data_IF_945389870350
#
_entry.id   IF_945389870350
#
_cell.length_a   1.000
_cell.length_b   1.000
_cell.length_c   1.000
_cell.angle_alpha   90.00
_cell.angle_beta   90.00
_cell.angle_gamma   90.00
#
_symmetry.space_group_name_H-M   'P 1'
#
loop_
_entity.id
_entity.type
_entity.pdbx_description
1 polymer ?
#
# COMPACT_ATOMS: atom_id res chain seq x y z
N UNK A 1 -27.86 -10.51 -14.48
CA UNK A 1 -26.85 -9.44 -14.96
C UNK A 1 -26.28 -8.80 -13.35
N UNK A 2 -24.90 -8.92 -13.72
CA UNK A 2 -23.76 -8.36 -12.76
C UNK A 2 -23.40 -7.35 -13.42
N UNK A 3 -23.92 -6.11 -12.74
CA UNK A 3 -23.77 -4.83 -13.35
C UNK A 3 -23.02 -4.55 -11.84
N UNK A 4 -21.54 -4.11 -11.69
CA UNK A 4 -20.91 -3.23 -10.37
C UNK A 4 -20.73 -1.69 -10.61
N UNK A 5 -21.19 -1.23 -9.66
CA UNK A 5 -21.06 0.36 -9.25
C UNK A 5 -20.03 0.49 -8.06
N UNK A 6 -18.58 1.51 -8.90
CA UNK A 6 -17.53 1.84 -8.11
C UNK A 6 -17.75 2.88 -7.73
N UNK A 7 -17.88 3.89 -6.71
CA UNK A 7 -17.01 5.38 -7.06
C UNK A 7 -15.64 5.16 -7.21
N UNK A 8 -14.97 5.83 -7.80
CA UNK A 8 -13.50 6.10 -8.03
C UNK A 8 -13.09 7.67 -7.77
N UNK A 9 -11.68 7.85 -7.70
CA UNK A 9 -10.94 9.47 -8.32
C UNK A 9 -10.34 8.78 -9.15
N UNK A 10 -11.17 9.78 -10.49
CA UNK A 10 -10.28 9.29 -11.77
C UNK A 10 -9.57 11.16 -11.96
N UNK A 11 -9.85 11.77 -11.61
CA UNK A 11 -9.04 13.31 -12.25
C UNK A 11 -8.37 13.60 -11.29
N UNK A 12 -6.94 13.59 -11.26
CA UNK A 12 -6.66 14.02 -10.03
C UNK A 12 -6.21 15.57 -10.00
N UNK A 13 -5.24 16.27 -9.39
CA UNK A 13 -5.04 17.66 -8.93
C UNK A 13 -3.43 17.31 -10.10
N UNK A 14 -2.75 18.36 -9.94
CA UNK A 14 -1.67 18.67 -10.45
C UNK A 14 -0.69 17.91 -9.64
N UNK A 15 -0.45 17.87 -8.56
CA UNK A 15 0.24 17.33 -7.23
C UNK A 15 -0.49 16.58 -6.10
N UNK A 16 -0.02 15.56 -5.81
CA UNK A 16 -1.13 14.58 -4.78
C UNK A 16 -0.72 15.64 -3.51
N UNK A 17 0.12 16.64 -3.00
CA UNK A 17 0.26 17.24 -1.63
C UNK A 17 -0.82 18.35 -1.77
N UNK A 18 -2.12 18.55 -2.88
CA UNK A 18 -3.09 19.41 -2.70
C UNK A 18 -4.17 18.99 -2.34
N UNK A 19 -3.93 17.79 -1.72
CA UNK A 19 -5.11 16.98 -1.29
C UNK A 19 -4.94 17.21 0.57
N UNK A 20 -3.92 17.68 0.62
CA UNK A 20 -3.45 17.95 2.22
C UNK A 20 -4.47 18.86 3.12
N UNK A 21 -5.42 19.17 1.92
CA UNK A 21 -6.89 19.64 2.92
C UNK A 21 -8.14 19.09 3.14
N UNK A 22 -7.81 17.73 1.87
CA UNK A 22 -8.66 17.28 2.44
C UNK A 22 -8.37 15.85 2.40
N UNK A 23 -8.32 15.46 3.53
CA UNK A 23 -7.51 13.97 4.11
C UNK A 23 -8.71 13.28 4.07
N UNK A 24 -10.11 13.14 3.84
CA UNK A 24 -11.07 12.03 3.41
C UNK A 24 -11.01 11.84 2.05
N UNK A 25 -10.89 12.61 0.92
CA UNK A 25 -10.49 12.06 -0.58
C UNK A 25 -8.96 11.67 -0.56
N UNK A 26 -7.95 12.26 0.37
CA UNK A 26 -6.26 11.75 0.37
C UNK A 26 -6.59 10.21 0.58
N UNK A 27 -7.42 9.83 1.73
CA UNK A 27 -7.84 8.67 2.23
C UNK A 27 -8.54 7.47 1.59
N UNK A 28 -9.24 7.97 0.40
CA UNK A 28 -9.53 7.47 -0.55
C UNK A 28 -8.97 6.77 -1.63
N UNK A 29 -8.40 8.26 -1.85
CA UNK A 29 -7.36 7.90 -3.07
C UNK A 29 -6.68 6.38 -3.12
N UNK A 30 -6.01 6.53 -1.36
CA UNK A 30 -4.82 5.78 -0.87
C UNK A 30 -5.14 4.11 -0.93
N UNK A 31 -7.12 4.29 -0.80
CA UNK A 31 -7.81 2.72 -0.08
C UNK A 31 -7.64 2.51 -2.22
N UNK A 32 -7.83 3.16 -2.94
CA UNK A 32 -7.83 3.04 -4.52
C UNK A 32 -6.81 2.51 -4.82
N UNK A 33 -5.92 2.86 -4.93
CA UNK A 33 -4.28 2.68 -4.80
C UNK A 33 -3.95 1.84 -4.44
N UNK A 34 -4.02 1.49 -3.09
CA UNK A 34 -3.42 -0.12 -3.15
C UNK A 34 -4.73 -0.89 -2.81
N UNK A 35 -5.85 -0.67 -2.93
CA UNK A 35 -6.72 -2.42 -3.91
C UNK A 35 -6.38 -2.57 -5.03
N UNK A 36 -5.98 -1.75 -5.90
CA UNK A 36 -5.86 -1.84 -7.64
C UNK A 36 -3.94 -2.23 -7.70
N UNK A 37 -3.29 -1.70 -6.84
CA UNK A 37 -2.11 -2.26 -6.68
C UNK A 37 -2.10 -3.67 -6.02
N UNK A 38 -2.65 -4.30 -5.33
CA UNK A 38 -2.94 -5.32 -5.16
C UNK A 38 -3.16 -6.28 -5.91
N UNK A 39 -4.17 -5.75 -6.59
CA UNK A 39 -4.79 -6.79 -7.86
C UNK A 39 -4.19 -6.74 -9.39
N UNK A 40 -3.54 -5.39 -9.56
CA UNK A 40 -3.37 -5.58 -10.90
C UNK A 40 -1.87 -5.40 -10.94
N UNK A 41 -0.65 -5.18 -10.12
CA UNK A 41 0.99 -4.79 -10.10
C UNK A 41 1.22 -5.82 -9.13
N UNK A 42 0.99 -5.99 -7.93
CA UNK A 42 2.13 -6.46 -7.09
C UNK A 42 2.42 -7.79 -7.60
N UNK A 43 2.11 -8.38 -8.14
CA UNK A 43 3.13 -9.94 -8.76
C UNK A 43 3.95 -9.28 -10.07
N UNK A 44 4.27 -7.84 -10.52
CA UNK A 44 4.59 -7.70 -11.74
C UNK A 44 5.84 -6.74 -11.88
N UNK A 45 6.08 -6.30 -10.16
CA UNK A 45 6.95 -5.82 -9.33
C UNK A 45 7.98 -5.79 -8.76
N UNK A 46 9.62 -5.23 -8.65
CA UNK A 46 10.26 -5.93 -7.88
C UNK A 46 10.35 -6.57 -6.30
N UNK A 47 10.50 -7.95 -5.90
CA UNK A 47 10.17 -8.35 -4.63
C UNK A 47 10.43 -6.96 -4.07
N UNK A 48 11.40 -6.12 -3.93
CA UNK A 48 11.85 -5.73 -2.68
C UNK A 48 10.89 -4.37 -2.74
N UNK A 49 10.52 -3.86 -3.98
CA UNK A 49 9.66 -2.66 -4.14
C UNK A 49 8.35 -3.03 -3.21
N UNK A 50 7.73 -4.41 -3.38
CA UNK A 50 6.29 -5.06 -2.49
C UNK A 50 6.73 -4.87 -1.33
N UNK A 51 7.88 -5.57 -0.74
CA UNK A 51 8.36 -6.02 0.43
C UNK A 51 7.62 -4.68 0.92
N UNK A 52 8.74 -3.52 0.88
CA UNK A 52 8.59 -1.78 0.86
C UNK A 52 7.03 -1.74 1.64
N UNK A 53 6.46 -1.68 0.09
CA UNK A 53 4.73 -1.32 0.05
C UNK A 53 3.82 -1.54 1.01
N UNK A 54 4.33 -3.03 1.23
CA UNK A 54 3.67 -3.91 2.32
C UNK A 54 3.84 -3.87 3.18
N UNK A 55 4.95 -3.77 3.70
CA UNK A 55 5.56 -3.55 5.31
C UNK A 55 5.01 -2.10 5.74
N UNK A 56 4.79 -0.99 4.55
CA UNK A 56 4.13 0.79 5.00
C UNK A 56 3.03 0.33 5.21
N UNK A 57 2.09 -0.44 4.63
CA UNK A 57 0.86 -0.77 4.78
C UNK A 57 0.55 -1.63 6.38
N UNK A 58 1.31 -2.63 6.57
CA UNK A 58 1.69 -2.87 8.07
C UNK A 58 1.34 -1.99 8.98
N UNK A 59 2.72 -1.20 8.88
CA UNK A 59 2.82 -0.04 9.62
C UNK A 59 1.63 1.17 9.75
N UNK A 60 1.09 0.92 9.14
CA UNK A 60 0.05 2.15 9.04
C UNK A 60 -1.23 1.33 9.50
N UNK A 61 -1.43 0.22 8.91
CA UNK A 61 -2.61 -0.41 9.54
C UNK A 61 -2.43 -0.28 11.37
N UNK A 62 -1.15 -0.72 11.55
CA UNK A 62 -0.86 -1.28 13.03
C UNK A 62 -0.78 0.27 13.90
N UNK A 63 -0.28 1.40 13.56
CA UNK A 63 -0.44 2.39 14.13
C UNK A 63 -2.01 2.97 14.08
N UNK A 64 -2.72 2.93 13.67
CA UNK A 64 -3.53 3.40 13.65
C UNK A 64 -5.15 2.61 14.93
N UNK A 65 -4.58 0.49 14.89
CA UNK A 65 -4.77 0.49 16.03
C UNK A 65 -4.44 0.54 17.21
N UNK A 66 -3.05 1.06 17.00
CA UNK A 66 -2.76 1.20 18.53
C UNK A 66 -2.82 2.78 18.70
N UNK A 67 -3.42 3.43 18.29
CA UNK A 67 -3.58 4.95 18.92
C UNK A 67 -4.59 4.78 19.86
N UNK A 68 -5.51 3.71 19.81
CA UNK A 68 -6.34 3.13 20.88
C UNK A 68 -5.64 2.50 21.95
N UNK A 69 -4.63 1.99 22.33
CA UNK A 69 -3.89 1.30 23.06
C UNK A 69 -2.47 1.65 23.35
N UNK A 70 -2.40 1.59 24.58
CA UNK A 70 -0.50 1.64 24.85
C UNK A 70 0.57 0.87 24.22
N UNK A 71 1.35 1.32 23.02
CA UNK A 71 1.96 1.38 21.96
C UNK A 71 2.41 -0.05 22.11
N UNK A 72 1.84 -1.12 21.59
CA UNK A 72 2.38 -2.44 21.65
C UNK A 72 3.59 -2.54 20.30
N UNK A 73 4.49 -3.21 20.43
CA UNK A 73 5.75 -3.11 19.15
C UNK A 73 4.51 -4.43 18.41
N UNK A 74 4.21 -4.08 16.92
CA UNK A 74 4.13 -5.01 16.23
C UNK A 74 4.09 -6.37 15.90
N UNK A 75 3.44 -7.75 16.50
CA UNK A 75 3.67 -8.67 16.65
C UNK A 75 3.38 -9.48 15.47
N UNK A 76 4.69 -9.86 14.72
CA UNK A 76 5.00 -10.83 13.63
C UNK A 76 3.31 -11.96 13.66
N UNK A 77 3.57 -12.74 14.94
CA UNK A 77 2.76 -13.90 14.85
C UNK A 77 1.06 -13.86 14.56
N UNK A 78 0.99 -12.27 15.12
CA UNK A 78 -0.35 -11.91 15.44
C UNK A 78 -0.47 -11.72 13.76
N UNK A 79 0.35 -11.05 12.94
CA UNK A 79 0.37 -10.68 11.40
C UNK A 79 0.33 -11.82 10.48
N UNK A 80 0.86 -13.12 10.75
CA UNK A 80 1.21 -13.82 9.96
C UNK A 80 -0.12 -15.20 10.43
N UNK A 81 -0.37 -14.85 11.67
CA UNK A 81 -1.68 -16.28 11.65
C UNK A 81 -3.01 -15.89 11.76
N UNK A 82 -3.53 -14.36 12.36
CA UNK A 82 -4.15 -13.44 12.54
C UNK A 82 -4.72 -12.81 11.17
N UNK A 83 -3.96 -11.86 10.97
CA UNK A 83 -4.11 -10.99 9.37
C UNK A 83 -3.84 -12.09 8.40
N UNK A 84 -2.89 -12.81 8.37
CA UNK A 84 -2.47 -13.38 6.97
C UNK A 84 -1.39 -12.36 6.01
N UNK A 85 -0.66 -12.68 5.72
CA UNK A 85 0.38 -12.23 4.83
C UNK A 85 -0.45 -11.66 3.50
N UNK A 86 -1.04 -12.52 3.02
CA UNK A 86 -1.65 -12.51 1.75
C UNK A 86 -2.77 -10.90 1.92
N UNK A 87 -2.45 -10.37 2.73
CA UNK A 87 -2.83 -8.98 2.80
C UNK A 87 -2.33 -7.49 2.22
N UNK A 88 -1.26 -8.05 2.88
CA UNK A 88 -0.02 -6.89 2.36
C UNK A 88 0.73 -7.24 1.11
N UNK A 89 1.38 -8.98 0.81
CA UNK A 89 2.29 -8.96 -0.49
C UNK A 89 1.19 -10.16 -1.09
N UNK A 90 1.81 -10.01 -2.55
CA UNK A 90 1.57 -10.97 -3.07
C UNK A 90 1.69 -12.38 -3.02
N UNK A 91 1.21 -13.12 -3.69
CA UNK A 91 1.31 -14.85 -2.98
C UNK A 91 2.59 -15.05 -3.72
N UNK A 92 3.35 -14.63 -5.33
CA UNK A 92 4.67 -15.10 -5.50
C UNK A 92 5.34 -14.49 -4.49
N UNK A 93 5.46 -13.56 -3.70
CA UNK A 93 6.26 -13.15 -2.54
C UNK A 93 6.68 -13.95 -1.99
N UNK A 94 5.38 -14.47 -1.06
CA UNK A 94 5.23 -15.24 0.00
C UNK A 94 5.54 -16.20 -0.24
N UNK A 95 5.72 -16.86 -1.15
CA UNK A 95 6.42 -18.40 -1.44
C UNK A 95 7.64 -18.40 -1.99
N UNK A 96 8.17 -17.32 -2.80
CA UNK A 96 9.44 -16.85 -2.83
C UNK A 96 10.95 -16.94 -1.90
N UNK A 97 10.12 -16.50 -0.37
CA UNK A 97 10.73 -15.85 0.16
C UNK A 97 10.62 -17.21 1.85
N UNK A 98 11.92 -17.99 2.49
CA UNK A 98 11.76 -18.40 3.32
C UNK A 98 11.32 -17.36 4.76
N UNK A 99 9.92 -17.74 5.45
CA UNK A 99 9.54 -17.17 6.45
C UNK A 99 10.42 -16.03 7.23
N UNK A 100 11.47 -16.55 7.66
CA UNK A 100 12.63 -16.01 8.50
C UNK A 100 13.12 -14.76 7.97
N UNK A 101 13.53 -14.94 6.64
CA UNK A 101 13.84 -13.88 5.95
C UNK A 101 12.95 -13.03 5.53
N UNK A 102 11.37 -13.00 5.08
CA UNK A 102 10.59 -12.29 5.16
C UNK A 102 10.20 -11.40 6.29
N UNK A 103 10.12 -12.13 7.31
CA UNK A 103 10.06 -11.32 8.75
C UNK A 103 11.35 -10.42 9.06
N UNK A 104 12.58 -11.12 8.54
CA UNK A 104 13.39 -9.70 8.82
C UNK A 104 13.77 -8.65 7.89
N UNK A 105 12.98 -8.65 6.58
CA UNK A 105 13.06 -7.65 6.08
C UNK A 105 11.75 -6.88 6.55
N UNK A 106 10.69 -6.88 7.11
CA UNK A 106 9.32 -6.40 7.41
C UNK A 106 10.06 -5.81 8.36
N UNK A 107 10.68 -6.53 9.92
CA UNK A 107 11.18 -5.60 10.33
C UNK A 107 12.09 -4.46 10.65
N UNK A 108 13.01 -4.36 9.47
CA UNK A 108 13.86 -3.96 8.79
C UNK A 108 13.05 -2.61 8.30
N UNK A 109 11.64 -2.93 7.67
CA UNK A 109 11.40 -1.68 6.83
C UNK A 109 10.24 -0.87 8.44
N UNK A 110 9.69 -2.05 8.99
CA UNK A 110 8.71 -1.16 10.16
C UNK A 110 9.38 -0.29 10.83
N UNK A 111 10.68 -0.55 11.26
CA UNK A 111 12.14 0.07 11.70
C UNK A 111 11.98 1.24 11.49
N UNK A 112 12.23 1.24 9.83
CA UNK A 112 12.23 2.46 9.09
C UNK A 112 11.48 3.79 9.17
N UNK A 113 10.08 3.07 9.32
CA UNK A 113 8.20 3.97 9.08
C UNK A 113 8.36 4.23 10.82
N UNK A 114 8.75 4.03 12.01
CA UNK A 114 8.59 4.31 13.12
C UNK A 114 8.35 5.39 13.35
N UNK A 115 8.64 6.72 12.74
CA UNK A 115 8.51 8.33 12.80
C UNK A 115 7.27 8.65 12.19
N UNK A 116 6.74 7.99 11.06
CA UNK A 116 5.95 8.36 9.82
C UNK A 116 4.35 8.56 10.65
N UNK A 117 3.86 9.64 10.27
CA UNK A 117 2.94 9.71 10.64
C UNK A 117 1.47 9.21 9.41
N UNK A 118 0.08 9.01 9.78
CA UNK A 118 -0.34 8.88 9.03
C UNK A 118 -0.07 9.33 7.05
N UNK A 119 -0.25 10.40 7.56
CA UNK A 119 -0.21 11.29 6.30
C UNK A 119 1.30 10.81 5.78
N UNK A 120 2.21 10.79 6.45
CA UNK A 120 3.13 10.57 5.50
C UNK A 120 3.36 8.93 5.06
N UNK A 121 2.16 8.01 6.14
CA UNK A 121 2.90 7.04 5.25
C UNK A 121 1.64 6.87 4.02
N UNK A 122 0.61 7.43 3.58
CA UNK A 122 0.18 8.09 2.64
C UNK A 122 1.18 8.30 1.37
N UNK A 123 1.39 9.51 1.73
CA UNK A 123 2.44 10.00 0.90
C UNK A 123 3.65 9.40 0.50
N UNK A 124 4.05 8.53 1.08
CA UNK A 124 5.16 7.79 1.01
C UNK A 124 4.86 6.73 0.16
N UNK A 125 3.31 5.72 0.33
CA UNK A 125 2.84 4.82 -0.19
C UNK A 125 2.79 5.17 -1.92
N UNK A 126 2.16 6.29 -2.04
CA UNK A 126 2.03 6.93 -3.56
C UNK A 126 3.07 7.11 -4.20
N UNK A 127 4.25 8.07 -3.64
CA UNK A 127 5.57 8.01 -4.33
C UNK A 127 6.08 6.59 -4.51
N UNK A 128 6.22 5.74 -3.56
CA UNK A 128 6.71 4.04 -3.98
C UNK A 128 6.42 3.67 -4.73
N UNK A 129 4.85 3.98 -5.35
CA UNK A 129 4.13 3.21 -6.13
C UNK A 129 4.14 3.96 -7.25
N UNK A 130 4.51 5.13 -7.37
CA UNK A 130 4.43 6.01 -8.80
C UNK A 130 5.95 5.14 -9.60
N UNK A 131 6.68 4.77 -9.05
CA UNK A 131 8.11 4.53 -9.43
C UNK A 131 8.22 2.90 -10.02
N UNK A 132 6.80 2.65 -10.14
CA UNK A 132 6.49 1.22 -10.36
C UNK A 132 5.67 1.29 -10.86
N UNK A 133 4.63 1.75 -11.39
CA UNK A 133 3.13 2.33 -11.87
C UNK A 133 2.61 3.48 -12.24
N UNK A 134 2.76 4.27 -13.65
CA UNK A 134 2.25 5.28 -13.55
C UNK A 134 0.67 5.34 -13.18
N UNK A 135 0.16 5.18 -12.14
CA UNK A 135 -1.16 5.27 -11.69
C UNK A 135 -2.08 6.73 -12.13
N UNK A 136 -1.56 8.03 -12.17
CA UNK A 136 -2.04 8.53 -12.25
C UNK A 136 -2.62 8.76 -14.05
N UNK A 137 -1.99 8.35 -14.81
CA UNK A 137 -2.26 8.05 -16.12
C UNK A 137 -3.51 7.00 -16.88
N UNK A 138 -4.23 6.78 -17.77
CA UNK A 138 -4.96 6.21 -18.43
C UNK A 138 -4.37 6.44 -19.26
N UNK A 139 -3.78 4.63 -20.46
CA UNK A 139 -3.53 5.35 -21.49
C UNK A 139 -4.48 4.27 -22.43
N UNK A 140 -4.71 5.12 -23.44
CA UNK A 140 -5.63 4.52 -24.45
C UNK A 140 -5.27 4.68 -26.19
N UNK A 141 -4.98 3.13 -26.56
CA UNK A 141 -4.67 2.98 -28.09
C UNK A 141 -5.51 3.41 -28.89
N UNK A 142 -5.22 4.39 -29.33
CA UNK A 142 -5.94 4.99 -30.93
C UNK A 142 -5.20 4.99 -32.00
N UNK A 143 -6.31 5.17 -33.14
CA UNK A 143 -5.69 5.85 -34.53
C UNK A 143 -6.45 7.70 -34.31
N UNK A 144 -4.89 8.13 -34.63
CA UNK A 144 -5.64 9.53 -34.89
C UNK A 144 -5.39 9.85 -36.21
N UNK A 145 -6.21 10.62 -36.61
CA UNK A 145 -6.40 11.25 -38.15
C UNK A 145 -5.74 12.40 -38.41
#
# INVERSE_FOLDING_TARGET
MNRKFELRLRYFPPSIDEFVHDKSTFGFLYEQLRIDYMRLKSDYIPMNDAIELGSLEIYKLFKDLNSTTLEKKINMDYLENELGLRTFFPQSLIDSYKSRNLRKYIKTYLKKYESLTEEECIKRFCFLLKNVWNWEQEIFTCNLG
#
